data_IF_605519302226
#
_entry.id   IF_605519302226
#
_cell.length_a   1.000
_cell.length_b   1.000
_cell.length_c   1.000
_cell.angle_alpha   90.00
_cell.angle_beta   90.00
_cell.angle_gamma   90.00
#
_symmetry.space_group_name_H-M   'P 1'
#
loop_
_entity.id
_entity.type
_entity.pdbx_description
1 polymer ?
#
# COMPACT_ATOMS: atom_id res chain seq x y z
N UNK A 1 -14.82 -12.67 2.58
CA UNK A 1 -14.16 -11.65 3.70
C UNK A 1 -15.40 -10.59 3.66
N UNK A 2 -15.87 -9.97 4.91
CA UNK A 2 -16.79 -8.85 5.15
C UNK A 2 -16.61 -7.51 4.83
N UNK A 3 -17.44 -7.17 4.10
CA UNK A 3 -17.71 -5.37 4.12
C UNK A 3 -18.76 -5.05 4.61
N UNK A 4 -17.61 -3.61 4.81
CA UNK A 4 -18.76 -2.29 5.47
C UNK A 4 -19.94 -2.61 4.55
N UNK A 5 -21.41 -2.28 5.20
CA UNK A 5 -22.71 -2.20 4.85
C UNK A 5 -23.61 -3.24 3.87
N UNK A 6 -22.61 -3.74 2.87
CA UNK A 6 -22.87 -5.00 2.58
C UNK A 6 -22.56 -6.38 2.67
N UNK A 7 -21.61 -6.65 3.77
CA UNK A 7 -21.54 -8.17 4.61
C UNK A 7 -20.96 -9.14 3.61
N UNK A 8 -20.85 -9.93 3.54
CA UNK A 8 -19.78 -11.18 3.31
C UNK A 8 -20.13 -11.87 1.74
N UNK A 9 -18.55 -11.03 1.11
CA UNK A 9 -18.73 -11.57 -0.12
C UNK A 9 -17.41 -12.42 -0.18
N UNK A 10 -17.46 -13.58 -1.47
CA UNK A 10 -16.39 -13.89 -2.12
C UNK A 10 -15.92 -13.38 -2.72
N UNK A 11 -14.19 -13.69 -2.63
CA UNK A 11 -12.97 -13.44 -3.37
C UNK A 11 -12.56 -14.31 -4.28
N UNK A 12 -12.41 -13.76 -5.41
CA UNK A 12 -11.57 -14.39 -6.22
C UNK A 12 -10.38 -15.03 -5.74
N UNK A 13 -9.40 -13.80 -5.25
CA UNK A 13 -8.21 -13.99 -5.00
C UNK A 13 -8.28 -14.82 -3.23
N UNK A 14 -6.82 -15.39 -3.23
CA UNK A 14 -7.11 -15.66 -1.43
C UNK A 14 -6.54 -14.33 -0.68
N UNK A 15 -7.63 -14.01 0.11
CA UNK A 15 -8.19 -13.06 1.25
C UNK A 15 -8.41 -13.25 2.44
N UNK A 16 -7.31 -14.43 2.86
CA UNK A 16 -7.61 -15.11 4.02
C UNK A 16 -6.46 -14.36 4.81
N UNK A 17 -5.57 -14.01 4.20
CA UNK A 17 -4.44 -13.20 5.19
C UNK A 17 -4.88 -11.95 5.93
N UNK A 18 -5.74 -11.23 4.98
CA UNK A 18 -6.65 -10.02 5.01
C UNK A 18 -7.26 -10.56 6.19
N UNK A 19 -8.29 -11.10 6.03
CA UNK A 19 -9.19 -11.73 6.84
C UNK A 19 -9.20 -12.13 8.27
N UNK A 20 -7.83 -12.73 8.68
CA UNK A 20 -6.99 -12.78 9.55
C UNK A 20 -6.87 -11.66 10.54
N UNK A 21 -5.92 -10.62 9.71
CA UNK A 21 -5.59 -9.78 10.44
C UNK A 21 -6.71 -8.22 10.81
N UNK A 22 -8.09 -8.79 9.87
CA UNK A 22 -8.72 -7.95 10.31
C UNK A 22 -9.31 -8.73 11.91
N UNK A 23 -9.35 -10.07 11.80
CA UNK A 23 -10.01 -10.71 13.04
C UNK A 23 -8.91 -10.44 14.28
N UNK A 24 -7.77 -10.02 14.46
CA UNK A 24 -6.85 -9.73 15.20
C UNK A 24 -7.10 -7.91 15.47
N UNK A 25 -7.71 -7.46 14.67
CA UNK A 25 -7.65 -5.86 14.84
C UNK A 25 -7.08 -5.02 13.97
N UNK A 26 -5.62 -5.78 13.83
CA UNK A 26 -4.38 -5.04 12.82
C UNK A 26 -4.83 -4.12 11.94
N UNK A 27 -6.09 -4.59 11.16
CA UNK A 27 -6.67 -3.88 9.86
C UNK A 27 -8.16 -3.67 9.96
N UNK A 28 -8.51 -2.57 9.89
CA UNK A 28 -9.82 -1.99 9.48
C UNK A 28 -9.97 -1.40 8.23
N UNK A 29 -11.24 -1.88 7.67
CA UNK A 29 -11.55 -1.44 6.48
C UNK A 29 -12.84 -0.16 6.80
N UNK A 30 -12.23 0.77 5.98
CA UNK A 30 -12.55 2.36 6.33
C UNK A 30 -13.51 2.60 5.15
N UNK A 31 -13.65 2.35 4.30
CA UNK A 31 -14.57 2.33 2.45
C UNK A 31 -14.09 1.12 1.85
N UNK A 32 -15.03 0.72 0.75
CA UNK A 32 -14.99 -0.43 -0.23
C UNK A 32 -15.45 0.78 -1.00
N UNK A 33 -14.79 0.87 -2.78
CA UNK A 33 -15.28 0.68 -3.82
C UNK A 33 -15.47 -0.24 -4.93
N UNK A 34 -16.83 -0.58 -5.56
CA UNK A 34 -16.77 -2.26 -6.15
C UNK A 34 -16.83 -1.65 -7.64
N UNK A 35 -16.01 -2.16 -8.49
CA UNK A 35 -16.43 -1.81 -9.57
C UNK A 35 -16.21 -3.39 -10.91
N UNK A 36 -16.90 -2.81 -12.27
CA UNK A 36 -16.83 -4.16 -13.40
C UNK A 36 -16.34 -3.76 -14.33
N UNK A 37 -15.39 -4.31 -14.70
CA UNK A 37 -14.70 -4.18 -15.76
C UNK A 37 -14.71 -5.15 -16.73
N UNK A 38 -14.31 -5.74 -18.09
CA UNK A 38 -14.34 -7.03 -18.98
C UNK A 38 -15.02 -8.40 -18.04
N UNK A 39 -16.36 -7.97 -18.42
CA UNK A 39 -17.15 -9.14 -16.74
C UNK A 39 -16.72 -10.01 -15.73
N UNK A 40 -16.05 -8.98 -15.19
CA UNK A 40 -15.01 -9.50 -13.80
C UNK A 40 -15.70 -8.03 -12.79
N UNK A 41 -15.42 -8.43 -11.52
CA UNK A 41 -15.92 -7.70 -10.48
C UNK A 41 -14.97 -7.31 -9.87
N UNK A 42 -14.67 -6.45 -9.18
CA UNK A 42 -12.97 -5.68 -8.90
C UNK A 42 -13.96 -5.20 -7.27
N UNK A 43 -13.03 -5.26 -6.17
CA UNK A 43 -13.17 -4.32 -4.97
C UNK A 43 -11.93 -3.88 -4.60
N UNK A 44 -12.06 -2.42 -4.89
CA UNK A 44 -10.65 -1.64 -3.47
C UNK A 44 -10.88 -1.63 -2.66
N UNK A 45 -10.14 -1.64 -1.45
CA UNK A 45 -10.70 -1.43 0.11
C UNK A 45 -9.52 -0.29 0.46
N UNK A 46 -10.40 0.68 0.73
CA UNK A 46 -9.19 1.37 1.90
C UNK A 46 -9.40 1.09 3.59
N UNK A 47 -8.10 0.96 3.52
CA UNK A 47 -7.88 -0.08 5.24
C UNK A 47 -6.84 1.40 5.67
N UNK A 48 -7.41 0.84 7.51
CA UNK A 48 -6.63 1.49 8.41
C UNK A 48 -5.57 0.47 8.98
N UNK A 49 -4.45 0.11 8.96
CA UNK A 49 -3.19 -0.43 9.18
C UNK A 49 -2.73 -0.38 10.43
N UNK A 50 -2.58 -1.28 11.28
CA UNK A 50 -1.15 -1.09 12.64
C UNK A 50 0.03 -1.67 12.04
N UNK A 51 1.16 -0.85 11.66
CA UNK A 51 1.84 -1.34 11.10
C UNK A 51 3.37 -0.66 12.20
N UNK A 52 4.14 -1.90 12.60
CA UNK A 52 5.61 -1.52 13.53
C UNK A 52 6.28 -0.97 12.28
N UNK A 53 6.70 0.20 12.49
CA UNK A 53 7.69 1.57 12.68
C UNK A 53 8.73 0.57 12.78
N UNK A 54 9.69 0.40 11.29
CA UNK A 54 11.28 -0.47 11.36
C UNK A 54 11.72 0.43 12.81
N UNK A 55 12.47 -0.18 13.58
CA UNK A 55 13.65 0.47 14.20
C UNK A 55 14.44 1.38 13.41
N UNK A 56 14.33 2.70 13.43
CA UNK A 56 15.19 2.99 12.76
C UNK A 56 16.84 2.87 13.08
N UNK A 57 17.66 2.57 11.94
CA UNK A 57 19.32 3.03 12.87
C UNK A 57 18.91 3.79 13.19
N UNK A 58 20.07 4.65 14.48
CA UNK A 58 19.97 6.09 14.89
C UNK A 58 20.58 6.91 14.22
N UNK A 59 19.99 8.21 14.28
CA UNK A 59 20.50 9.33 14.14
C UNK A 59 21.44 9.65 13.57
N UNK A 60 21.99 9.34 12.31
CA UNK A 60 22.82 9.58 11.72
C UNK A 60 23.44 9.98 10.27
N UNK A 61 22.49 8.86 9.38
CA UNK A 61 21.97 9.17 7.80
C UNK A 61 20.95 9.26 7.29
N UNK A 62 20.98 10.60 7.56
CA UNK A 62 19.72 11.47 7.12
C UNK A 62 20.64 12.24 5.43
N UNK A 63 19.79 11.36 4.43
CA UNK A 63 19.95 12.35 3.34
C UNK A 63 19.01 12.90 2.73
N UNK A 64 19.35 13.92 2.06
CA UNK A 64 18.16 14.85 1.48
C UNK A 64 17.81 14.33 0.05
N UNK A 65 17.11 14.43 -0.57
CA UNK A 65 16.39 13.64 -1.87
C UNK A 65 16.02 14.51 -2.40
N UNK A 66 16.52 14.79 -4.00
CA UNK A 66 15.24 15.39 -5.20
C UNK A 66 14.61 14.45 -6.21
N UNK A 67 14.02 14.83 -6.14
CA UNK A 67 12.51 13.77 -7.72
C UNK A 67 13.14 14.64 -8.84
N UNK A 68 13.20 14.17 -9.78
CA UNK A 68 13.17 15.32 -11.07
C UNK A 68 12.71 14.31 -12.27
N UNK A 69 12.98 15.31 -13.54
CA UNK A 69 12.54 14.65 -14.54
C UNK A 69 13.47 14.09 -15.31
N UNK A 70 14.47 14.57 -14.96
CA UNK A 70 16.25 14.29 -15.77
C UNK A 70 16.76 13.03 -15.15
N UNK A 71 16.63 13.65 -13.73
CA UNK A 71 16.88 12.48 -13.04
C UNK A 71 15.63 11.29 -11.85
N UNK A 72 15.80 10.44 -11.58
CA UNK A 72 14.79 9.95 -11.11
C UNK A 72 15.41 10.45 -9.57
N UNK A 73 15.90 10.36 -8.82
CA UNK A 73 16.64 10.92 -7.88
C UNK A 73 17.84 10.93 -7.61
N UNK A 74 17.71 12.02 -7.37
CA UNK A 74 19.70 13.07 -6.72
C UNK A 74 19.60 13.06 -5.23
N UNK A 75 20.59 12.32 -4.81
CA UNK A 75 20.83 12.35 -3.54
C UNK A 75 21.84 13.58 -2.92
N UNK A 76 22.05 14.19 -1.43
CA UNK A 76 22.95 15.07 -1.20
C UNK A 76 24.45 14.58 -1.11
N UNK A 77 24.18 13.19 -1.06
CA UNK A 77 25.81 12.50 -0.96
C UNK A 77 26.47 12.48 -2.17
N UNK A 78 25.68 12.79 -3.86
CA UNK A 78 26.01 12.97 -4.72
C UNK A 78 25.28 11.89 -5.84
N UNK A 79 25.01 11.11 -4.90
CA UNK A 79 23.99 9.53 -5.67
C UNK A 79 23.09 10.34 -6.67
N UNK A 80 23.08 9.73 -7.82
CA UNK A 80 22.08 10.00 -9.08
C UNK A 80 21.44 8.69 -9.60
N UNK A 81 19.91 8.65 -9.28
CA UNK A 81 19.18 7.74 -9.79
C UNK A 81 18.99 7.96 -11.11
N UNK A 82 19.04 6.93 -12.02
CA UNK A 82 18.55 7.21 -13.17
C UNK A 82 16.85 6.54 -13.28
N UNK A 83 16.13 7.36 -13.73
CA UNK A 83 14.78 7.05 -14.23
C UNK A 83 14.47 6.03 -15.36
N UNK A 84 13.57 5.16 -15.41
CA UNK A 84 13.50 4.63 -16.40
C UNK A 84 13.32 5.80 -17.89
N UNK A 85 13.85 5.25 -18.91
CA UNK A 85 14.20 6.24 -19.95
C UNK A 85 12.81 4.94 -20.87
N UNK A 86 12.11 6.04 -21.26
CA UNK A 86 11.25 5.52 -22.24
C UNK A 86 12.27 5.07 -23.62
#
# INVERSE_FOLDING_TARGET
MTLPRIGTVRTLEDASRWVERMAQGCVRVTSATVSREADRWFVSLAVEVERALPAHPAAGDTIGVDLGVLSLATLSDGTVIQGPKA
#
